data_IF_796226024799
#
_entry.id   IF_796226024799
#
_cell.length_a   1.000
_cell.length_b   1.000
_cell.length_c   1.000
_cell.angle_alpha   90.00
_cell.angle_beta   90.00
_cell.angle_gamma   90.00
#
_symmetry.space_group_name_H-M   'P 1'
#
loop_
_entity.id
_entity.type
_entity.pdbx_description
1 polymer ?
#
# COMPACT_ATOMS: atom_id res chain seq x y z
N UNK A 1 15.43 13.96 5.68
CA UNK A 1 13.64 13.01 5.54
C UNK A 1 14.44 11.84 4.90
N UNK A 2 13.47 10.91 5.22
CA UNK A 2 13.56 9.45 4.38
C UNK A 2 12.89 9.71 3.38
N UNK A 3 13.55 8.80 2.27
CA UNK A 3 13.30 8.66 0.98
C UNK A 3 11.80 7.56 0.92
N UNK A 4 11.08 7.96 -0.20
CA UNK A 4 10.00 6.74 -0.25
C UNK A 4 10.48 5.49 -0.41
N UNK A 5 10.04 4.90 0.03
CA UNK A 5 10.25 3.06 -0.11
C UNK A 5 8.61 2.44 -0.61
N UNK A 6 8.54 2.29 -1.79
CA UNK A 6 7.83 1.18 -1.92
C UNK A 6 7.47 0.00 -1.54
N UNK A 7 8.78 -0.66 -1.40
CA UNK A 7 8.26 -1.94 -0.64
C UNK A 7 8.00 -1.54 0.94
N UNK A 8 8.61 -1.04 1.45
CA UNK A 8 7.95 -0.56 3.17
C UNK A 8 6.47 -0.21 3.26
N UNK A 9 5.91 1.01 2.14
CA UNK A 9 4.49 1.28 1.89
C UNK A 9 3.69 -0.14 1.83
N UNK A 10 4.11 -1.06 0.75
CA UNK A 10 3.40 -2.15 0.46
C UNK A 10 3.18 -2.92 1.71
N UNK A 11 4.98 -3.18 2.91
CA UNK A 11 4.94 -4.35 4.01
C UNK A 11 3.93 -3.06 5.05
N UNK A 12 3.81 -1.99 5.22
CA UNK A 12 2.81 -1.38 6.32
C UNK A 12 1.12 -1.84 5.82
N UNK A 13 1.32 -1.44 4.23
CA UNK A 13 -0.33 -1.56 4.40
C UNK A 13 -0.61 -3.13 4.32
N UNK A 14 0.09 -4.09 4.19
CA UNK A 14 -0.45 -5.56 4.24
C UNK A 14 -0.48 -5.77 5.19
N UNK A 15 0.50 -5.52 6.36
CA UNK A 15 0.53 -5.57 7.95
C UNK A 15 -0.83 -5.31 8.48
N UNK A 16 -0.89 -3.81 8.09
CA UNK A 16 -2.34 -3.07 8.40
C UNK A 16 -3.42 -3.83 8.11
N UNK A 17 -3.88 -4.83 7.14
CA UNK A 17 -4.65 -5.06 6.50
C UNK A 17 -5.00 -6.25 7.27
N UNK A 18 -3.82 -7.20 7.55
CA UNK A 18 -3.92 -8.39 8.52
C UNK A 18 -4.03 -8.35 9.96
N UNK A 19 -4.66 -6.98 9.95
CA UNK A 19 -5.13 -7.05 11.43
C UNK A 19 -6.55 -7.35 11.72
N UNK A 20 -6.75 -8.28 12.62
CA UNK A 20 -8.50 -8.73 12.80
C UNK A 20 -9.23 -7.47 13.19
N UNK A 21 -9.94 -7.80 12.91
CA UNK A 21 -11.47 -6.70 13.67
C UNK A 21 -11.41 -7.04 14.80
N UNK A 22 -11.51 -6.12 15.98
CA UNK A 22 -11.46 -6.74 17.64
C UNK A 22 -13.00 -6.72 17.44
N UNK A 23 -13.40 -7.45 17.83
CA UNK A 23 -14.94 -8.28 18.41
C UNK A 23 -15.43 -6.95 19.38
N UNK A 24 -14.54 -6.28 20.21
CA UNK A 24 -15.13 -5.27 20.78
C UNK A 24 -14.87 -3.89 20.22
N UNK A 25 -14.15 -3.49 19.16
CA UNK A 25 -14.34 -2.50 18.62
C UNK A 25 -15.40 -1.82 18.49
N UNK A 26 -16.47 -1.24 19.38
CA UNK A 26 -17.67 -0.19 19.35
C UNK A 26 -17.82 0.26 18.07
N UNK A 27 -17.39 0.49 17.56
CA UNK A 27 -17.51 1.27 16.07
C UNK A 27 -16.84 0.53 14.99
N UNK A 28 -16.01 -0.13 14.88
CA UNK A 28 -15.39 -1.20 13.92
C UNK A 28 -15.26 0.04 12.81
N UNK A 29 -14.55 0.91 12.93
CA UNK A 29 -14.47 2.38 11.86
C UNK A 29 -13.31 1.97 11.42
N UNK A 30 -12.30 0.66 11.53
CA UNK A 30 -11.30 0.26 10.52
C UNK A 30 -9.96 1.15 11.00
N UNK A 31 -10.07 1.70 12.45
CA UNK A 31 -8.68 2.19 12.53
C UNK A 31 -7.93 1.21 13.28
N UNK A 32 -6.87 1.30 13.40
CA UNK A 32 -5.56 0.84 14.00
C UNK A 32 -4.81 1.65 14.71
N UNK A 33 -3.72 0.72 15.62
CA UNK A 33 -2.62 1.25 16.20
C UNK A 33 -1.44 0.85 15.95
N UNK A 34 -0.62 1.08 15.31
CA UNK A 34 0.43 0.31 15.56
C UNK A 34 1.36 0.81 16.55
N UNK A 35 2.22 -0.05 17.48
CA UNK A 35 3.42 0.27 18.53
C UNK A 35 4.48 0.35 18.23
N UNK A 36 4.94 0.89 19.18
CA UNK A 36 6.89 1.61 19.01
C UNK A 36 7.29 0.04 18.56
N UNK A 37 6.89 -0.72 18.77
CA UNK A 37 7.77 -2.19 18.59
C UNK A 37 7.24 -2.73 17.16
N UNK A 38 6.21 -2.21 16.20
CA UNK A 38 5.33 -2.28 15.11
C UNK A 38 6.11 -1.41 14.16
N UNK A 39 6.62 -0.01 14.77
CA UNK A 39 6.79 0.53 13.67
C UNK A 39 8.56 1.40 13.94
N UNK A 40 9.17 1.52 13.10
CA UNK A 40 10.52 2.65 13.26
C UNK A 40 10.12 4.56 13.23
N UNK A 41 10.97 4.95 13.67
CA UNK A 41 10.65 6.39 12.90
C UNK A 41 10.53 6.79 11.62
N UNK A 42 11.32 6.05 10.85
CA UNK A 42 11.17 6.01 9.64
C UNK A 42 10.16 5.81 8.80
N UNK A 43 8.88 4.73 9.52
CA UNK A 43 8.16 4.61 9.35
C UNK A 43 6.99 5.37 9.51
N UNK A 44 6.94 6.33 10.70
CA UNK A 44 6.40 7.28 10.52
C UNK A 44 6.12 8.47 9.22
N UNK A 45 7.51 8.80 8.53
CA UNK A 45 7.63 9.23 7.69
C UNK A 45 6.78 8.99 6.39
N UNK A 46 6.73 7.68 6.23
CA UNK A 46 6.26 6.70 5.50
C UNK A 46 4.60 7.08 5.40
N UNK A 47 4.24 6.68 6.88
CA UNK A 47 2.67 6.87 7.02
C UNK A 47 2.23 8.05 6.76
N UNK A 48 3.35 8.89 6.92
CA UNK A 48 2.81 10.39 6.32
C UNK A 48 2.33 10.71 4.78
N UNK A 49 3.43 10.33 4.07
CA UNK A 49 3.30 10.12 3.14
C UNK A 49 2.36 9.37 2.10
N UNK A 50 2.01 8.37 2.89
CA UNK A 50 0.66 7.51 2.66
C UNK A 50 -0.56 8.58 2.53
N UNK A 51 -0.41 9.04 3.85
CA UNK A 51 -1.29 10.20 4.29
C UNK A 51 -1.62 10.85 3.04
N UNK A 52 -0.49 11.70 3.02
CA UNK A 52 -0.59 12.68 1.76
C UNK A 52 -1.01 12.33 0.74
N UNK A 53 -0.74 10.82 -0.26
CA UNK A 53 -1.29 10.40 -0.66
C UNK A 53 -2.85 9.89 -1.15
N UNK A 54 -3.55 10.05 0.20
CA UNK A 54 -5.20 9.26 0.75
C UNK A 54 -4.89 8.04 0.90
N UNK A 55 -4.04 7.47 0.94
CA UNK A 55 -3.75 5.75 0.96
C UNK A 55 -4.27 5.27 1.95
N UNK A 56 -3.79 6.06 2.92
CA UNK A 56 -4.53 6.15 4.62
C UNK A 56 -5.06 7.41 5.43
N UNK A 57 -5.87 7.92 6.42
CA UNK A 57 -6.35 8.35 6.61
C UNK A 57 -6.05 8.51 7.89
N UNK A 58 -6.30 9.19 9.07
CA UNK A 58 -5.71 9.42 10.73
C UNK A 58 -4.90 10.79 10.77
N UNK A 59 -5.51 11.20 12.13
CA UNK A 59 -4.73 12.19 12.79
C UNK A 59 -3.39 12.57 13.05
N UNK A 60 -3.00 11.47 13.86
CA UNK A 60 -2.04 10.99 14.34
C UNK A 60 -1.17 9.82 13.70
N UNK A 61 -1.30 9.84 11.97
CA UNK A 61 -0.54 8.73 11.42
C UNK A 61 0.89 8.15 11.35
N UNK A 62 1.29 9.44 12.01
CA UNK A 62 2.96 9.30 11.89
C UNK A 62 3.26 8.64 13.22
N UNK A 63 2.34 8.47 14.42
CA UNK A 63 2.43 7.48 15.67
C UNK A 63 2.26 6.25 15.22
N UNK A 64 1.18 5.85 14.29
CA UNK A 64 0.84 4.29 13.97
C UNK A 64 -0.39 4.57 13.95
N UNK A 65 -1.57 5.38 14.64
CA UNK A 65 -2.67 5.69 14.51
C UNK A 65 -3.48 5.90 13.37
N UNK A 66 -3.99 4.87 12.29
CA UNK A 66 -4.82 5.57 10.82
C UNK A 66 -5.41 3.96 10.89
N UNK A 67 -6.48 4.37 10.03
CA UNK A 67 -7.02 3.63 8.98
C UNK A 67 -6.33 3.41 7.46
N UNK A 68 -6.91 2.49 6.79
CA UNK A 68 -6.65 2.38 5.44
C UNK A 68 -7.90 2.72 4.62
N UNK A 69 -7.68 3.62 3.61
CA UNK A 69 -8.72 4.18 3.06
C UNK A 69 -9.18 3.31 1.78
N UNK A 70 -10.37 3.76 1.12
CA UNK A 70 -10.71 2.53 0.13
C UNK A 70 -9.67 2.92 -1.63
N UNK A 71 -9.24 4.09 -1.17
CA UNK A 71 -7.98 4.33 -1.95
C UNK A 71 -6.71 3.31 -2.00
N UNK A 72 -6.61 3.05 -0.33
CA UNK A 72 -5.20 2.21 0.00
C UNK A 72 -5.56 1.04 -0.29
N UNK A 73 -6.58 0.53 -0.32
CA UNK A 73 -6.85 -0.81 -0.13
C UNK A 73 -7.12 -0.97 -2.02
N UNK A 74 -7.39 -0.17 -3.04
CA UNK A 74 -7.20 -0.24 -4.53
C UNK A 74 -6.00 -0.07 -5.10
N UNK A 75 -5.13 0.84 -4.43
CA UNK A 75 -3.67 0.82 -4.53
C UNK A 75 -3.00 -0.40 -4.06
N UNK A 76 -3.28 -1.33 -2.97
CA UNK A 76 -2.88 -2.50 -2.03
C UNK A 76 -3.29 -3.64 -3.39
N UNK A 77 -4.36 -3.83 -3.31
CA UNK A 77 -4.61 -5.06 -4.61
C UNK A 77 -4.16 -5.18 -5.49
N UNK A 78 -3.61 -3.68 -6.36
CA UNK A 78 -3.10 -3.62 -7.87
C UNK A 78 -1.57 -4.55 -7.36
N UNK A 79 -0.82 -4.56 -6.34
CA UNK A 79 -0.05 -4.94 -6.10
C UNK A 79 0.96 -5.69 -5.13
N UNK A 80 -0.59 -6.34 -4.49
CA UNK A 80 -0.70 -7.62 -3.35
C UNK A 80 0.19 -8.89 -4.02
N UNK A 81 -0.02 -9.20 -5.35
CA UNK A 81 0.70 -10.26 -5.54
C UNK A 81 2.19 -10.20 -5.66
N UNK A 82 2.62 -11.21 -5.52
CA UNK A 82 4.40 -10.84 -5.39
C UNK A 82 4.71 -11.35 -6.55
N UNK A 83 4.43 -11.81 -7.71
CA UNK A 83 4.17 -11.57 -9.54
C UNK A 83 4.77 -10.43 -9.70
N UNK A 84 3.20 -10.03 -10.12
CA UNK A 84 2.69 -8.51 -10.28
C UNK A 84 3.88 -7.49 -9.31
N UNK A 85 4.13 -7.60 -8.12
CA UNK A 85 4.94 -6.69 -7.70
C UNK A 85 6.30 -7.24 -8.08
N UNK A 86 6.79 -7.79 -8.15
CA UNK A 86 8.37 -8.11 -8.46
C UNK A 86 8.35 -7.31 -10.38
N UNK A 87 7.27 -7.42 -11.12
CA UNK A 87 6.96 -7.18 -12.28
C UNK A 87 7.26 -5.44 -13.00
N UNK A 88 6.40 -4.89 -11.63
CA UNK A 88 6.30 -3.92 -11.54
C UNK A 88 7.34 -3.02 -10.78
N UNK A 89 8.11 -3.81 -10.17
CA UNK A 89 9.59 -3.22 -9.45
C UNK A 89 10.46 -3.10 -10.83
N UNK A 90 11.02 -4.34 -11.70
CA UNK A 90 11.97 -4.73 -12.67
C UNK A 90 11.43 -3.30 -13.32
N UNK A 91 10.36 -2.65 -14.27
CA UNK A 91 9.91 -1.65 -14.71
C UNK A 91 10.33 -0.61 -14.48
N UNK A 92 9.96 -0.19 -12.75
CA UNK A 92 10.55 1.39 -12.28
C UNK A 92 11.84 1.12 -12.15
N UNK A 93 12.47 0.04 -11.82
CA UNK A 93 14.03 -0.19 -12.11
C UNK A 93 14.54 0.13 -13.41
N UNK A 94 13.80 -0.27 -14.49
CA UNK A 94 14.54 0.19 -15.62
C UNK A 94 14.79 1.26 -16.55
N UNK A 95 13.42 1.84 -16.15
CA UNK A 95 12.90 3.46 -16.07
C UNK A 95 13.89 4.61 -15.31
N UNK A 96 14.81 4.02 -14.46
CA UNK A 96 15.23 4.80 -14.05
C UNK A 96 15.61 5.00 -12.06
N UNK A 97 14.39 4.31 -12.01
CA UNK A 97 14.48 3.88 -10.32
C UNK A 97 13.37 4.65 -9.24
N UNK A 98 12.79 5.61 -9.60
CA UNK A 98 11.93 6.74 -9.05
C UNK A 98 10.91 7.53 -9.93
N UNK A 99 9.70 6.88 -9.39
CA UNK A 99 8.70 7.22 -10.35
C UNK A 99 6.85 7.46 -8.82
N UNK A 100 6.49 8.33 -9.63
CA UNK A 100 4.94 8.31 -8.69
C UNK A 100 3.68 7.04 -8.06
N UNK A 101 3.83 6.68 -6.74
CA UNK A 101 2.77 5.87 -6.95
C UNK A 101 1.66 5.93 -7.65
N UNK A 102 1.05 6.81 -8.21
CA UNK A 102 0.36 6.85 -9.78
C UNK A 102 0.72 6.17 -10.44
N UNK A 103 1.83 6.04 -10.88
CA UNK A 103 2.66 5.09 -12.12
C UNK A 103 2.62 3.74 -11.64
N UNK A 104 3.14 3.96 -10.33
CA UNK A 104 3.45 2.34 -9.65
C UNK A 104 2.13 1.78 -9.22
N UNK A 105 0.94 2.31 -9.30
CA UNK A 105 -0.25 1.70 -9.58
C UNK A 105 -0.55 1.05 -11.03
N UNK A 106 -0.68 1.94 -11.51
CA UNK A 106 -0.72 1.94 -13.31
C UNK A 106 0.31 0.63 -14.13
N UNK A 107 1.31 0.59 -13.39
CA UNK A 107 2.02 -0.19 -14.18
C UNK A 107 1.38 -1.73 -13.23
N UNK A 108 1.33 -2.10 -12.23
CA UNK A 108 0.78 -3.16 -11.41
C UNK A 108 -0.18 -3.42 -11.87
N UNK A 109 -1.51 -2.61 -11.97
CA UNK A 109 -2.98 -3.12 -12.92
C UNK A 109 -2.47 -3.15 -14.76
N UNK A 110 -1.62 -2.48 -15.18
CA UNK A 110 -1.52 -3.33 -16.49
C UNK A 110 -0.92 -4.60 -16.43
N UNK A 111 -0.29 -4.94 -15.59
CA UNK A 111 0.38 -6.47 -15.60
C UNK A 111 -0.80 -6.90 -15.12
N UNK A 112 -1.90 -6.62 -14.10
CA UNK A 112 -2.83 -8.01 -13.89
C UNK A 112 -3.62 -7.83 -14.99
N UNK A 113 -3.98 -6.23 -15.52
CA UNK A 113 -5.07 -7.06 -16.93
C UNK A 113 -4.34 -7.85 -17.90
N UNK A 114 -3.03 -7.55 -18.53
CA UNK A 114 -2.55 -8.76 -19.28
C UNK A 114 -2.80 -10.20 -18.66
N UNK A 115 -2.87 -10.44 -17.35
CA UNK A 115 -2.74 -11.83 -16.56
C UNK A 115 -4.56 -11.95 -16.57
N UNK A 116 -4.92 -11.34 -16.45
CA UNK A 116 -6.51 -11.60 -16.70
C UNK A 116 -6.99 -12.23 -18.44
N UNK A 117 -6.43 -11.14 -18.82
CA UNK A 117 -6.52 -11.58 -20.23
C UNK A 117 -6.30 -12.81 -20.83
N UNK A 118 -5.00 -12.93 -20.63
CA UNK A 118 -4.81 -14.47 -20.62
C UNK A 118 -5.14 -15.40 -20.36
N UNK A 119 -5.69 -15.40 -18.71
CA UNK A 119 -6.34 -16.49 -18.77
C UNK A 119 -7.77 -16.68 -18.60
N UNK A 120 -8.49 -15.56 -18.79
CA UNK A 120 -10.30 -15.89 -19.40
C UNK A 120 -10.11 -15.26 -20.68
N UNK A 121 -9.06 -14.43 -21.93
CA UNK A 121 -9.27 -14.29 -22.84
C UNK A 121 -10.50 -13.11 -23.12
N UNK A 122 -10.48 -12.56 -21.89
CA UNK A 122 -11.41 -10.98 -22.08
C UNK A 122 -10.37 -10.17 -21.93
N UNK A 123 -10.56 -8.95 -22.54
CA UNK A 123 -9.42 -7.80 -22.67
C UNK A 123 -10.61 -6.28 -21.62
N UNK A 124 -9.44 -5.83 -20.92
CA UNK A 124 -9.80 -4.82 -20.25
C UNK A 124 -9.19 -3.40 -19.92
#
# INVERSE_FOLDING_TARGET
MPKRDLNRIRELLLKAEARPLEPDDDFNDGYLCFDETEISPEDGYQLLLMKDAGLIEGRDASTGLFRITNVGHDYLDAIRNEGIWSDTKNAVAETGGSVTLEVVKSLATGFLKKKISQHTGIEL
#
